data_IF_202356351058
#
_entry.id   IF_202356351058
#
_cell.length_a   1.000
_cell.length_b   1.000
_cell.length_c   1.000
_cell.angle_alpha   90.00
_cell.angle_beta   90.00
_cell.angle_gamma   90.00
#
_symmetry.space_group_name_H-M   'P 1'
#
loop_
_entity.id
_entity.type
_entity.pdbx_description
1 polymer ?
#
# COMPACT_ATOMS: atom_id res chain seq x y z
N UNK A 1 -13.26 -34.23 -27.93
CA UNK A 1 -14.57 -34.40 -28.99
C UNK A 1 -15.13 -32.57 -29.85
N UNK A 2 -14.48 -32.61 -30.57
CA UNK A 2 -14.41 -30.95 -31.29
C UNK A 2 -16.31 -31.04 -31.82
N UNK A 3 -16.07 -29.36 -31.26
CA UNK A 3 -17.26 -29.18 -31.98
C UNK A 3 -17.14 -27.33 -32.20
N UNK A 4 -16.74 -27.70 -33.44
CA UNK A 4 -16.31 -25.89 -34.14
C UNK A 4 -18.13 -25.54 -34.49
N UNK A 5 -18.63 -24.56 -34.07
CA UNK A 5 -19.25 -23.41 -34.43
C UNK A 5 -18.74 -21.80 -35.07
N UNK A 6 -18.26 -21.41 -36.15
CA UNK A 6 -18.20 -20.34 -36.79
C UNK A 6 -20.07 -19.64 -36.95
N UNK A 7 -19.86 -18.97 -36.75
CA UNK A 7 -21.30 -17.15 -37.08
C UNK A 7 -20.42 -16.43 -38.01
N UNK A 8 -20.35 -16.48 -39.16
CA UNK A 8 -20.28 -14.90 -39.35
C UNK A 8 -21.56 -14.14 -39.71
N UNK A 9 -21.58 -13.07 -39.42
CA UNK A 9 -22.27 -12.27 -40.03
C UNK A 9 -22.57 -10.38 -39.30
N UNK A 10 -22.76 -9.55 -40.15
CA UNK A 10 -21.69 -8.37 -40.84
C UNK A 10 -21.52 -7.28 -40.04
N UNK A 11 -20.05 -6.57 -40.44
CA UNK A 11 -19.83 -5.37 -39.71
C UNK A 11 -21.09 -4.16 -40.59
N UNK A 12 -21.90 -3.74 -39.73
CA UNK A 12 -22.54 -2.52 -40.22
C UNK A 12 -21.42 -0.99 -39.73
N UNK A 13 -21.44 -0.52 -40.23
CA UNK A 13 -20.59 0.93 -39.89
C UNK A 13 -21.73 1.74 -39.43
N UNK A 14 -21.97 2.02 -38.19
CA UNK A 14 -22.88 2.99 -37.82
C UNK A 14 -21.90 4.54 -37.69
N UNK A 15 -22.23 5.28 -38.43
CA UNK A 15 -21.39 6.70 -38.23
C UNK A 15 -21.80 7.42 -37.49
N UNK A 16 -21.30 7.92 -36.38
CA UNK A 16 -22.13 8.92 -35.50
C UNK A 16 -21.47 10.09 -35.54
N UNK A 17 -22.07 10.77 -36.14
CA UNK A 17 -21.67 12.47 -35.94
C UNK A 17 -22.18 13.15 -34.69
N UNK A 18 -21.41 13.66 -33.89
CA UNK A 18 -21.67 14.64 -33.24
C UNK A 18 -22.89 15.70 -32.91
N UNK A 19 -23.94 15.82 -32.58
CA UNK A 19 -24.53 17.09 -32.51
C UNK A 19 -24.27 17.70 -31.22
N UNK A 20 -24.00 18.92 -31.31
CA UNK A 20 -23.63 19.83 -30.79
C UNK A 20 -24.85 20.30 -29.97
N UNK A 21 -25.64 20.51 -29.27
CA UNK A 21 -26.67 20.97 -28.51
C UNK A 21 -26.36 22.13 -27.46
N UNK A 22 -25.81 23.93 -27.31
CA UNK A 22 -25.70 24.34 -26.65
C UNK A 22 -27.08 24.56 -25.62
N UNK A 23 -27.04 24.53 -24.02
CA UNK A 23 -27.90 24.92 -23.63
C UNK A 23 -26.98 25.70 -22.46
N UNK A 24 -27.19 26.81 -22.44
CA UNK A 24 -27.04 28.47 -21.22
C UNK A 24 -28.08 28.37 -20.64
N UNK A 25 -27.96 27.65 -19.44
CA UNK A 25 -28.56 28.07 -18.20
C UNK A 25 -28.08 28.57 -16.81
N UNK A 26 -28.35 30.28 -16.71
CA UNK A 26 -27.73 30.66 -15.32
C UNK A 26 -27.99 29.82 -14.05
N UNK A 27 -27.18 29.49 -13.39
CA UNK A 27 -27.34 29.20 -11.68
C UNK A 27 -26.83 30.66 -10.53
N UNK A 28 -27.97 30.85 -10.25
CA UNK A 28 -27.29 31.93 -8.91
C UNK A 28 -27.77 31.58 -7.66
N UNK A 29 -27.01 31.33 -6.63
CA UNK A 29 -27.57 31.18 -4.66
C UNK A 29 -26.66 30.34 -4.20
N UNK A 30 -26.09 30.90 -3.54
CA UNK A 30 -25.21 30.45 -2.29
C UNK A 30 -26.43 29.77 -0.99
N UNK A 31 -26.06 28.88 -0.31
CA UNK A 31 -25.83 29.20 1.25
C UNK A 31 -24.74 29.03 1.71
N UNK A 32 -24.52 30.01 2.92
CA UNK A 32 -23.33 30.05 3.94
C UNK A 32 -23.10 28.93 5.21
N UNK A 33 -21.99 29.16 5.40
CA UNK A 33 -21.72 28.49 6.27
C UNK A 33 -22.07 28.82 8.12
N UNK A 34 -22.11 28.41 9.13
CA UNK A 34 -22.27 28.93 10.27
C UNK A 34 -20.70 28.93 11.08
N UNK A 35 -20.66 30.39 11.41
CA UNK A 35 -19.58 30.45 12.84
C UNK A 35 -19.40 29.81 13.97
N UNK A 36 -18.39 29.38 14.43
CA UNK A 36 -18.12 28.96 15.80
C UNK A 36 -17.53 30.06 16.37
N UNK A 37 -17.98 30.58 17.28
CA UNK A 37 -17.41 31.52 18.38
C UNK A 37 -16.63 31.32 19.73
N UNK A 38 -15.48 31.49 19.90
CA UNK A 38 -14.64 31.13 20.94
C UNK A 38 -15.04 31.55 22.39
N UNK A 39 -14.97 30.45 23.56
CA UNK A 39 -14.99 30.11 25.21
C UNK A 39 -14.20 30.79 26.07
N UNK A 40 -14.09 31.59 26.54
CA UNK A 40 -13.00 32.17 27.45
C UNK A 40 -12.77 31.25 28.68
N UNK A 41 -11.20 31.31 28.94
CA UNK A 41 -10.83 30.40 29.89
C UNK A 41 -10.34 31.44 31.31
N UNK A 42 -11.41 30.69 32.42
CA UNK A 42 -10.64 31.36 33.89
C UNK A 42 -10.24 30.24 35.06
N UNK A 43 -9.63 30.79 35.74
CA UNK A 43 -8.59 30.13 37.15
C UNK A 43 -8.75 30.43 38.78
N UNK A 44 -8.46 29.99 39.13
CA UNK A 44 -9.26 29.39 40.35
C UNK A 44 -9.82 29.98 41.96
N UNK A 45 -10.46 29.60 42.42
CA UNK A 45 -10.00 29.65 43.86
C UNK A 45 -11.80 30.20 45.31
N UNK A 46 -12.11 29.18 45.48
CA UNK A 46 -11.97 29.61 47.41
C UNK A 46 -13.28 29.32 47.84
N UNK A 47 -13.03 28.02 48.53
CA UNK A 47 -13.41 27.52 49.63
C UNK A 47 -15.28 27.36 50.11
N UNK A 48 -15.61 26.22 50.17
CA UNK A 48 -17.34 25.91 50.84
C UNK A 48 -17.78 24.49 50.95
N UNK A 49 -17.25 24.10 52.24
CA UNK A 49 -17.99 22.55 53.43
C UNK A 49 -18.05 21.66 52.52
N UNK A 50 -17.48 20.31 53.04
CA UNK A 50 -17.81 19.40 52.88
C UNK A 50 -19.74 18.73 53.26
N UNK A 51 -20.07 18.30 52.62
CA UNK A 51 -21.86 17.01 52.74
C UNK A 51 -21.85 16.01 52.26
N UNK A 52 -21.81 14.99 52.97
CA UNK A 52 -21.99 13.38 52.35
C UNK A 52 -22.72 13.09 51.42
N UNK A 53 -22.23 12.65 49.69
CA UNK A 53 -22.46 12.43 49.07
C UNK A 53 -23.38 11.14 48.87
N UNK A 54 -24.93 10.86 48.84
CA UNK A 54 -25.58 9.89 48.46
C UNK A 54 -25.04 9.20 47.61
N UNK A 55 -25.55 7.72 47.38
CA UNK A 55 -24.61 6.70 46.75
C UNK A 55 -24.79 6.92 44.74
N UNK A 56 -24.53 7.37 44.54
CA UNK A 56 -24.36 7.80 42.59
C UNK A 56 -25.09 6.48 42.20
N UNK A 57 -26.32 6.80 41.72
CA UNK A 57 -27.02 5.78 40.19
C UNK A 57 -26.12 5.74 39.40
N UNK A 58 -25.91 4.49 38.92
CA UNK A 58 -25.00 4.32 37.87
C UNK A 58 -26.17 5.08 36.90
N UNK A 59 -25.06 5.58 35.88
CA UNK A 59 -25.52 5.84 34.75
C UNK A 59 -25.85 4.63 33.28
N UNK A 60 -26.79 5.06 33.49
CA UNK A 60 -28.19 3.91 32.51
C UNK A 60 -27.37 4.34 31.29
N UNK A 61 -27.27 3.06 30.49
CA UNK A 61 -26.25 2.94 29.02
C UNK A 61 -27.35 3.84 28.24
N UNK A 62 -27.11 4.80 27.64
CA UNK A 62 -28.29 5.63 26.68
C UNK A 62 -28.29 4.49 25.97
N UNK A 63 -29.50 4.08 25.17
CA UNK A 63 -29.61 3.37 24.05
C UNK A 63 -29.17 4.23 22.89
N UNK A 64 -27.86 4.34 22.06
CA UNK A 64 -27.82 4.90 21.06
C UNK A 64 -28.64 4.38 19.87
N UNK A 65 -29.70 4.62 19.30
CA UNK A 65 -30.66 4.18 18.02
C UNK A 65 -29.66 3.76 16.68
N UNK A 66 -29.50 2.03 16.42
CA UNK A 66 -28.78 1.90 15.81
C UNK A 66 -29.31 2.28 14.45
N UNK A 67 -28.77 3.21 13.02
CA UNK A 67 -29.38 3.27 11.75
C UNK A 67 -29.56 1.56 11.39
N UNK A 68 -30.79 1.45 10.92
CA UNK A 68 -30.70 0.35 9.82
C UNK A 68 -31.32 0.90 8.91
N UNK A 69 -30.13 0.26 7.26
CA UNK A 69 -31.01 1.22 6.13
C UNK A 69 -32.19 0.31 5.44
N UNK A 70 -32.41 0.67 5.42
CA UNK A 70 -34.26 0.50 4.27
C UNK A 70 -33.97 -0.62 3.43
N UNK A 71 -34.59 -1.50 3.33
CA UNK A 71 -35.04 -2.73 2.36
C UNK A 71 -35.11 -2.08 1.13
N UNK A 72 -34.50 -2.67 -0.14
CA UNK A 72 -35.09 -2.10 -1.56
C UNK A 72 -36.36 -2.39 -1.73
N UNK A 73 -37.61 -1.62 -2.17
CA UNK A 73 -38.64 -1.85 -1.79
C UNK A 73 -39.35 -2.49 -3.11
N UNK A 74 -38.25 -2.34 -4.10
CA UNK A 74 -38.68 -3.54 -5.58
C UNK A 74 -37.74 -3.40 -6.65
N UNK A 75 -37.96 -3.84 -7.57
CA UNK A 75 -36.96 -3.86 -8.25
C UNK A 75 -37.31 -2.62 -9.76
N UNK A 76 -36.95 -1.81 -10.51
CA UNK A 76 -37.51 -1.07 -11.33
C UNK A 76 -37.72 -1.82 -13.17
N UNK A 77 -38.83 -1.33 -13.39
CA UNK A 77 -39.38 -2.19 -14.68
C UNK A 77 -39.61 -1.42 -15.60
N UNK A 78 -38.98 0.10 -15.72
CA UNK A 78 -39.01 1.03 -16.42
C UNK A 78 -37.51 0.74 -17.22
N UNK A 79 -37.56 1.11 -18.88
CA UNK A 79 -36.53 1.33 -19.87
C UNK A 79 -36.59 0.23 -20.77
N UNK A 80 -35.86 -0.14 -22.14
CA UNK A 80 -35.69 -0.75 -23.21
C UNK A 80 -34.18 -2.44 -22.26
N UNK A 81 -34.61 -3.24 -22.15
CA UNK A 81 -33.81 -4.53 -21.61
C UNK A 81 -32.72 -4.45 -22.26
N UNK A 82 -31.44 -4.25 -21.59
CA UNK A 82 -30.21 -4.41 -22.26
C UNK A 82 -29.53 -5.75 -21.67
N UNK A 83 -28.67 -6.28 -22.51
CA UNK A 83 -27.61 -7.37 -21.98
C UNK A 83 -25.98 -6.87 -21.58
N UNK A 84 -25.80 -6.73 -20.52
CA UNK A 84 -24.60 -6.36 -20.11
C UNK A 84 -24.08 -8.07 -19.46
N UNK A 85 -22.36 -7.15 -19.21
CA UNK A 85 -21.17 -8.06 -18.68
C UNK A 85 -20.80 -7.41 -17.55
N UNK A 86 -20.78 -7.57 -16.43
CA UNK A 86 -20.07 -7.08 -15.21
C UNK A 86 -18.63 -7.38 -15.18
N UNK A 87 -17.86 -7.13 -14.37
CA UNK A 87 -16.49 -7.42 -13.92
C UNK A 87 -16.91 -7.81 -12.68
N UNK A 88 -17.74 -8.89 -12.16
CA UNK A 88 -17.58 -9.53 -10.94
C UNK A 88 -17.96 -11.05 -10.99
N UNK A 89 -16.82 -11.53 -10.66
CA UNK A 89 -16.68 -13.23 -10.90
C UNK A 89 -16.89 -13.79 -9.85
N UNK A 90 -18.02 -14.96 -10.12
CA UNK A 90 -18.96 -15.37 -9.29
C UNK A 90 -17.74 -16.02 -8.41
N UNK A 91 -17.75 -16.20 -6.63
CA UNK A 91 -16.71 -17.27 -5.75
C UNK A 91 -17.99 -18.12 -5.05
N UNK A 92 -17.18 -19.55 -5.72
CA UNK A 92 -17.97 -20.77 -4.78
C UNK A 92 -17.36 -20.82 -3.49
N UNK A 93 -17.99 -21.13 -2.61
CA UNK A 93 -18.04 -21.02 -1.20
C UNK A 93 -17.93 -22.58 -0.73
N UNK A 94 -17.09 -22.99 0.27
CA UNK A 94 -17.42 -24.16 1.05
C UNK A 94 -18.71 -23.89 1.96
N UNK A 95 -19.46 -24.95 2.38
CA UNK A 95 -20.13 -24.84 3.76
C UNK A 95 -19.21 -25.43 4.58
N UNK A 96 -19.08 -24.65 5.63
CA UNK A 96 -18.45 -25.22 6.90
C UNK A 96 -17.92 -23.75 7.94
N UNK A 97 -16.89 -24.15 8.61
CA UNK A 97 -16.08 -22.50 8.97
C UNK A 97 -15.11 -22.08 8.82
N UNK A 98 -14.57 -21.31 9.24
CA UNK A 98 -12.98 -20.81 9.37
C UNK A 98 -12.48 -20.35 10.61
N UNK A 99 -11.45 -20.62 11.05
CA UNK A 99 -11.01 -20.32 12.35
C UNK A 99 -9.97 -19.13 12.32
N UNK A 100 -10.96 -18.38 13.25
CA UNK A 100 -9.84 -17.26 13.18
C UNK A 100 -9.00 -16.80 14.79
N UNK A 101 -7.57 -16.36 14.53
CA UNK A 101 -6.85 -16.52 15.34
C UNK A 101 -6.61 -14.95 15.19
N UNK A 102 -6.35 -14.12 16.43
CA UNK A 102 -5.61 -13.00 16.70
C UNK A 102 -3.76 -13.20 17.26
N UNK A 103 -3.45 -12.22 16.28
CA UNK A 103 -2.06 -12.50 16.18
C UNK A 103 -1.30 -11.38 16.70
N UNK A 104 -0.43 -11.20 17.98
CA UNK A 104 0.54 -10.85 17.78
C UNK A 104 2.01 -10.77 17.84
N UNK A 105 2.48 -9.17 16.86
CA UNK A 105 4.26 -9.77 16.59
C UNK A 105 4.61 -8.28 17.59
N UNK A 106 5.36 -8.72 18.29
CA UNK A 106 6.86 -7.83 18.86
C UNK A 106 7.56 -8.36 18.30
N UNK A 107 8.75 -6.85 17.91
CA UNK A 107 8.32 -5.92 17.74
C UNK A 107 7.06 -5.33 16.74
N UNK A 108 6.30 -4.16 17.63
CA UNK A 108 4.67 -4.04 17.07
C UNK A 108 4.47 -2.95 15.64
N UNK A 109 6.38 -2.26 15.48
CA UNK A 109 6.13 -1.15 14.32
C UNK A 109 6.61 -1.69 13.27
N UNK A 110 6.54 -2.94 13.04
CA UNK A 110 7.18 -3.23 11.50
C UNK A 110 6.09 -3.23 10.61
N UNK A 111 6.53 -3.04 9.07
CA UNK A 111 5.66 -2.86 7.98
C UNK A 111 4.91 -4.28 7.66
N UNK A 112 3.50 -3.72 7.39
CA UNK A 112 3.10 -5.11 6.90
C UNK A 112 3.25 -6.12 6.20
N UNK A 113 4.19 -6.01 4.98
CA UNK A 113 5.02 -6.72 4.38
C UNK A 113 6.43 -7.86 5.53
N UNK A 114 6.64 -6.69 6.02
CA UNK A 114 7.60 -7.97 7.11
C UNK A 114 6.80 -8.42 7.75
N UNK A 115 5.61 -7.77 8.50
CA UNK A 115 4.97 -9.19 8.87
C UNK A 115 4.31 -10.45 8.74
N UNK A 116 4.12 -10.47 7.31
CA UNK A 116 3.61 -11.44 6.39
C UNK A 116 4.75 -12.46 6.04
N UNK A 117 6.51 -11.93 5.92
CA UNK A 117 6.97 -12.65 5.76
C UNK A 117 7.66 -13.60 6.65
N UNK A 118 7.50 -12.82 8.69
CA UNK A 118 7.52 -13.35 9.94
C UNK A 118 6.23 -14.23 9.73
N UNK A 119 5.36 -14.26 9.60
CA UNK A 119 4.52 -15.35 9.56
C UNK A 119 4.10 -16.93 8.41
N UNK A 120 4.89 -16.17 7.44
CA UNK A 120 5.65 -17.48 6.62
C UNK A 120 6.62 -18.19 7.12
N UNK A 121 7.91 -17.44 7.76
CA UNK A 121 9.24 -17.82 8.08
C UNK A 121 8.49 -18.72 9.66
N UNK A 122 7.53 -18.28 10.17
CA UNK A 122 6.73 -19.27 11.44
C UNK A 122 6.07 -20.09 10.72
N UNK A 123 5.32 -20.44 10.15
CA UNK A 123 4.35 -21.51 9.57
C UNK A 123 5.74 -22.13 8.62
N UNK A 124 6.32 -21.97 8.14
CA UNK A 124 7.72 -22.99 7.74
C UNK A 124 8.88 -23.50 8.75
N UNK A 125 8.51 -22.77 9.87
CA UNK A 125 9.66 -23.46 11.13
C UNK A 125 8.82 -23.88 11.78
N UNK A 126 7.89 -24.03 12.08
CA UNK A 126 7.11 -24.39 12.92
C UNK A 126 5.47 -25.56 12.16
N UNK A 127 6.29 -26.32 11.01
CA UNK A 127 5.56 -26.94 10.15
C UNK A 127 4.74 -28.07 11.24
N UNK A 128 5.46 -28.41 12.52
CA UNK A 128 4.31 -29.77 13.12
C UNK A 128 3.49 -28.94 14.05
N UNK A 129 3.22 -28.00 14.03
CA UNK A 129 1.93 -27.34 14.43
C UNK A 129 0.95 -26.65 13.17
N UNK A 130 1.61 -26.63 11.85
CA UNK A 130 0.58 -25.90 11.09
C UNK A 130 0.60 -27.40 10.33
N UNK A 131 1.11 -28.48 10.22
CA UNK A 131 1.01 -29.59 9.12
C UNK A 131 0.86 -28.74 7.76
N UNK A 132 -0.39 -29.37 6.85
CA UNK A 132 -0.68 -29.39 6.01
C UNK A 132 -1.79 -27.95 5.77
N UNK A 133 -1.75 -27.25 6.75
CA UNK A 133 -2.75 -26.21 6.77
C UNK A 133 -1.63 -25.04 6.09
N UNK A 134 -2.47 -24.19 5.39
CA UNK A 134 -1.91 -22.86 4.89
C UNK A 134 -2.69 -21.60 5.41
N UNK A 135 -2.19 -20.94 6.14
CA UNK A 135 -3.07 -20.17 6.92
C UNK A 135 -3.08 -18.75 6.17
N UNK A 136 -4.09 -17.71 6.37
CA UNK A 136 -4.10 -17.12 5.67
C UNK A 136 -3.57 -15.44 6.39
N UNK A 137 -3.14 -14.23 6.24
CA UNK A 137 -3.46 -13.44 7.12
C UNK A 137 -2.95 -11.93 6.72
N UNK A 138 -3.62 -10.96 7.19
CA UNK A 138 -3.76 -9.74 6.42
C UNK A 138 -2.67 -8.97 6.62
N UNK A 139 -1.47 -9.21 7.17
CA UNK A 139 -0.27 -8.60 7.91
C UNK A 139 -0.41 -7.47 9.18
N UNK A 140 -1.72 -7.69 9.60
CA UNK A 140 -1.55 -7.41 10.93
C UNK A 140 -1.61 -8.10 12.12
N UNK A 141 -3.13 -8.49 12.68
CA UNK A 141 -3.72 -9.73 13.69
C UNK A 141 -4.46 -10.42 13.43
N UNK A 142 -4.70 -10.56 12.20
CA UNK A 142 -5.99 -11.42 11.54
C UNK A 142 -5.47 -12.62 11.17
N UNK A 143 -5.14 -13.94 11.51
CA UNK A 143 -4.99 -15.11 10.95
C UNK A 143 -5.78 -15.86 10.69
N UNK A 144 -6.43 -16.51 9.38
CA UNK A 144 -7.22 -17.86 9.36
C UNK A 144 -6.54 -18.57 8.53
N UNK A 145 -7.29 -20.05 9.46
CA UNK A 145 -7.27 -21.44 8.83
C UNK A 145 -8.25 -22.39 8.93
N UNK A 146 -8.18 -23.07 8.07
CA UNK A 146 -9.52 -24.05 7.68
C UNK A 146 -9.58 -24.64 8.42
N UNK A 147 -8.60 -26.00 9.55
CA UNK A 147 -8.88 -26.37 10.33
C UNK A 147 -8.76 -26.04 11.50
N UNK A 148 -8.81 -26.29 12.30
CA UNK A 148 -8.34 -25.90 13.80
C UNK A 148 -6.76 -26.03 14.40
N UNK A 149 -6.14 -25.19 14.41
CA UNK A 149 -4.63 -25.37 15.18
C UNK A 149 -4.38 -25.91 16.71
N UNK A 150 -3.53 -26.91 16.81
CA UNK A 150 -3.73 -27.52 18.24
C UNK A 150 -3.09 -26.78 19.33
N UNK A 151 -3.08 -25.76 19.54
CA UNK A 151 -3.01 -25.01 20.84
C UNK A 151 -3.92 -25.22 21.56
N UNK A 152 -5.13 -25.02 21.45
CA UNK A 152 -6.88 -24.88 22.13
C UNK A 152 -6.98 -23.08 21.87
N UNK A 153 -7.30 -22.73 23.53
CA UNK A 153 -7.83 -21.50 23.42
C UNK A 153 -7.13 -20.83 23.99
N UNK A 154 -5.75 -21.31 24.48
CA UNK A 154 -4.91 -20.52 25.85
C UNK A 154 -3.91 -19.64 24.40
N UNK A 155 -3.07 -18.88 24.76
CA UNK A 155 -2.39 -18.12 24.20
C UNK A 155 -0.77 -18.84 23.67
N UNK A 156 -0.49 -19.02 22.75
CA UNK A 156 1.04 -19.70 22.27
C UNK A 156 2.22 -18.55 22.00
N UNK A 157 3.20 -18.66 22.61
CA UNK A 157 3.76 -17.51 21.98
C UNK A 157 5.40 -18.59 21.44
N UNK A 158 5.48 -17.60 20.05
CA UNK A 158 6.54 -18.59 19.37
C UNK A 158 7.64 -17.92 19.16
N UNK A 159 8.97 -18.12 18.94
CA UNK A 159 10.17 -16.89 18.47
C UNK A 159 10.25 -17.70 16.79
N UNK A 160 10.39 -16.26 16.16
CA UNK A 160 10.83 -16.56 15.27
C UNK A 160 11.95 -15.37 14.43
N UNK A 161 12.95 -15.78 13.88
CA UNK A 161 13.91 -15.51 13.49
C UNK A 161 14.01 -14.94 11.92
N UNK A 162 14.49 -13.86 11.34
CA UNK A 162 14.53 -13.53 10.26
C UNK A 162 15.83 -12.88 9.81
N UNK A 163 16.50 -13.57 8.48
CA UNK A 163 18.17 -12.68 8.76
C UNK A 163 17.93 -11.42 8.12
N UNK A 164 18.91 -10.90 8.94
CA UNK A 164 19.00 -9.45 9.00
C UNK A 164 20.15 -8.68 8.37
N UNK A 165 20.03 -7.60 7.59
CA UNK A 165 21.48 -6.65 7.40
C UNK A 165 22.43 -6.59 8.24
N UNK A 166 22.92 -7.56 8.53
CA UNK A 166 24.36 -7.59 9.56
C UNK A 166 23.92 -8.80 10.88
N UNK A 167 22.36 -8.13 11.43
CA UNK A 167 22.19 -9.42 12.55
C UNK A 167 21.07 -9.65 12.04
N UNK A 168 21.03 -11.22 12.82
CA UNK A 168 19.58 -11.90 12.71
C UNK A 168 18.31 -10.94 13.65
N UNK A 169 17.16 -10.55 12.95
CA UNK A 169 16.06 -10.26 13.84
C UNK A 169 15.29 -11.38 14.05
N UNK A 170 15.21 -11.14 15.77
CA UNK A 170 14.23 -12.27 16.62
C UNK A 170 12.71 -11.35 16.85
N UNK A 171 11.78 -12.06 16.40
CA UNK A 171 10.53 -11.26 16.62
C UNK A 171 9.58 -12.64 17.41
N UNK A 172 8.95 -12.47 18.48
CA UNK A 172 8.10 -13.04 19.29
C UNK A 172 6.24 -12.93 18.89
N UNK A 173 6.33 -13.91 18.38
CA UNK A 173 4.43 -13.82 17.89
C UNK A 173 3.80 -14.72 19.02
N UNK A 174 2.33 -13.91 19.13
CA UNK A 174 1.97 -15.03 20.08
C UNK A 174 0.42 -15.24 19.57
N UNK A 175 -0.20 -15.96 18.74
CA UNK A 175 -0.76 -16.48 18.66
C UNK A 175 -2.24 -16.62 19.74
N UNK A 176 -3.44 -16.49 19.35
CA UNK A 176 -4.68 -17.06 19.95
C UNK A 176 -5.81 -16.84 19.62
N UNK A 177 -6.37 -18.34 19.47
CA UNK A 177 -8.20 -18.68 19.23
C UNK A 177 -8.73 -17.71 19.69
N UNK A 178 -9.55 -17.05 18.10
CA UNK A 178 -10.56 -15.60 19.05
C UNK A 178 -11.83 -16.75 18.80
N UNK A 179 -12.09 -17.05 17.41
CA UNK A 179 -13.59 -17.50 17.00
C UNK A 179 -13.79 -18.26 15.66
N UNK A 180 -14.61 -19.02 15.77
CA UNK A 180 -15.07 -19.72 14.14
C UNK A 180 -16.09 -18.74 13.78
N UNK A 181 -15.92 -18.76 12.34
CA UNK A 181 -16.23 -17.67 11.30
C UNK A 181 -17.52 -18.68 10.70
N UNK A 182 -18.64 -18.52 10.78
CA UNK A 182 -20.02 -19.69 9.66
C UNK A 182 -19.90 -18.99 8.22
N UNK A 183 -19.10 -19.78 7.26
CA UNK A 183 -19.73 -19.47 5.94
C UNK A 183 -20.92 -19.99 6.18
N UNK A 184 -21.34 -20.91 6.55
CA UNK A 184 -22.88 -21.04 5.97
C UNK A 184 -23.57 -20.19 6.62
N UNK A 185 -23.43 -19.49 7.50
CA UNK A 185 -24.78 -18.32 8.06
C UNK A 185 -24.90 -17.16 6.89
N UNK A 186 -23.21 -16.87 6.25
CA UNK A 186 -22.98 -15.98 5.11
C UNK A 186 -23.71 -16.61 4.03
N UNK A 187 -23.81 -17.71 3.74
CA UNK A 187 -24.72 -18.06 2.69
C UNK A 187 -26.20 -17.80 2.72
N UNK A 188 -26.64 -18.55 4.25
CA UNK A 188 -28.46 -17.89 4.32
C UNK A 188 -28.63 -16.84 4.30
N UNK A 189 -27.68 -15.68 4.41
CA UNK A 189 -27.52 -13.93 4.42
C UNK A 189 -27.90 -13.69 3.47
N UNK A 190 -27.40 -14.14 2.17
CA UNK A 190 -27.45 -13.85 0.82
C UNK A 190 -28.25 -14.59 -0.04
N UNK A 191 -28.84 -15.78 0.38
CA UNK A 191 -30.39 -15.74 -0.22
C UNK A 191 -31.46 -15.16 0.64
N UNK A 192 -30.93 -14.35 1.43
CA UNK A 192 -32.29 -12.97 2.03
C UNK A 192 -32.65 -14.14 3.68
N UNK A 193 -32.49 -15.26 4.11
CA UNK A 193 -33.15 -15.78 5.33
C UNK A 193 -32.67 -14.95 6.26
N UNK A 194 -31.79 -14.16 6.26
CA UNK A 194 -31.65 -13.09 7.78
C UNK A 194 -30.95 -11.97 6.83
N UNK A 195 -31.17 -10.70 7.53
CA UNK A 195 -31.29 -9.56 7.15
C UNK A 195 -29.44 -8.84 7.49
N UNK A 196 -28.83 -9.27 8.27
CA UNK A 196 -27.66 -9.01 8.54
C UNK A 196 -26.48 -10.41 8.27
N UNK A 197 -25.83 -9.10 7.34
CA UNK A 197 -24.63 -10.10 6.46
C UNK A 197 -23.53 -10.17 7.64
N UNK A 198 -22.90 -11.06 8.05
CA UNK A 198 -21.94 -11.61 8.61
C UNK A 198 -20.89 -10.89 8.11
N UNK A 199 -20.34 -9.78 8.98
CA UNK A 199 -19.18 -8.73 7.97
C UNK A 199 -17.62 -9.86 8.37
N UNK A 200 -17.59 -10.47 9.26
CA UNK A 200 -16.27 -11.57 9.96
C UNK A 200 -15.93 -12.38 8.94
N UNK A 201 -17.34 -12.89 8.00
CA UNK A 201 -17.27 -14.04 7.14
C UNK A 201 -17.07 -13.15 5.75
N UNK A 202 -17.27 -11.42 5.46
CA UNK A 202 -16.66 -11.39 4.40
C UNK A 202 -15.51 -10.83 4.71
N UNK A 203 -14.79 -10.47 5.32
CA UNK A 203 -12.94 -10.48 6.06
C UNK A 203 -12.57 -11.25 5.73
N UNK A 204 -12.94 -12.43 6.15
CA UNK A 204 -12.10 -13.84 6.19
C UNK A 204 -12.06 -14.13 4.57
N UNK A 205 -12.93 -13.80 4.16
CA UNK A 205 -13.17 -14.13 2.64
C UNK A 205 -12.19 -13.04 1.60
N UNK A 206 -12.12 -12.08 2.41
CA UNK A 206 -11.18 -10.82 1.33
C UNK A 206 -9.72 -11.24 2.09
N UNK A 207 -9.67 -11.36 2.75
CA UNK A 207 -7.92 -11.93 3.50
C UNK A 207 -7.23 -13.86 2.89
N UNK A 208 -8.33 -14.33 2.53
CA UNK A 208 -8.07 -15.70 1.85
C UNK A 208 -7.74 -15.11 0.76
N UNK A 209 -8.65 -14.33 -0.26
CA UNK A 209 -8.18 -13.97 -1.59
C UNK A 209 -7.27 -13.23 -1.89
N UNK A 210 -6.91 -11.90 -0.65
CA UNK A 210 -5.63 -11.30 -1.10
C UNK A 210 -4.38 -11.68 -0.23
N UNK A 211 -4.19 -12.84 0.26
CA UNK A 211 -3.02 -13.39 0.94
C UNK A 211 -2.08 -13.81 0.08
N UNK A 212 -2.24 -14.34 -1.11
CA UNK A 212 -0.80 -14.47 -1.96
C UNK A 212 -0.78 -12.99 -2.75
N UNK A 213 -1.48 -12.57 -3.40
CA UNK A 213 -1.53 -11.71 -4.16
C UNK A 213 -0.67 -9.96 -2.85
N UNK A 214 -0.53 -10.57 -2.07
CA UNK A 214 -0.13 -9.39 -1.01
C UNK A 214 1.02 -9.65 -0.47
N UNK A 215 1.76 -10.78 -1.01
CA UNK A 215 2.90 -11.52 -0.78
C UNK A 215 3.76 -11.01 -2.03
N UNK A 216 3.19 -11.30 -3.82
CA UNK A 216 3.63 -11.26 -4.88
C UNK A 216 3.88 -9.97 -5.40
N UNK A 217 2.54 -9.29 -5.09
CA UNK A 217 2.70 -7.74 -5.71
C UNK A 217 3.16 -6.81 -4.78
N UNK A 218 3.12 -5.80 -5.40
CA UNK A 218 2.92 -4.53 -3.86
C UNK A 218 1.77 -3.48 -3.99
N UNK A 219 0.85 -4.14 -2.52
CA UNK A 219 -0.38 -3.76 -2.14
C UNK A 219 -0.22 -1.77 -1.84
N UNK A 220 -1.41 -1.37 -2.71
CA UNK A 220 -1.91 -0.49 -2.73
C UNK A 220 -3.53 -0.04 -2.56
N UNK A 221 -3.42 -0.11 -1.22
CA UNK A 221 -5.09 0.16 -0.89
C UNK A 221 -6.00 -1.46 -1.16
N UNK A 222 -6.57 -1.46 -1.90
CA UNK A 222 -7.43 -2.48 -2.49
C UNK A 222 -6.74 -3.43 -3.85
N UNK A 223 -5.87 -2.47 -4.75
CA UNK A 223 -5.28 -2.41 -5.75
C UNK A 223 -3.85 -3.51 -5.37
N UNK A 224 -3.27 -4.27 -6.80
CA UNK A 224 -1.97 -4.74 -6.67
C UNK A 224 -1.43 -4.52 -7.52
N UNK A 225 0.13 -3.88 -7.87
CA UNK A 225 0.95 -3.83 -8.85
C UNK A 225 2.36 -4.34 -8.52
N UNK A 226 2.67 -4.03 -9.89
CA UNK A 226 3.68 -5.33 -10.29
C UNK A 226 4.55 -4.42 -11.10
N UNK A 227 6.38 -4.09 -11.26
CA UNK A 227 7.08 -3.77 -11.99
C UNK A 227 6.76 -3.89 -13.51
N UNK A 228 6.76 -3.17 -14.33
CA UNK A 228 6.56 -3.55 -15.46
C UNK A 228 7.62 -4.62 -15.86
N UNK A 229 7.21 -5.30 -16.67
CA UNK A 229 7.64 -6.58 -17.16
C UNK A 229 6.79 -6.45 -18.99
N UNK A 230 8.06 -5.82 -19.57
CA UNK A 230 7.42 -6.16 -21.32
C UNK A 230 6.88 -4.99 -21.46
N UNK A 231 7.04 -3.90 -21.06
CA UNK A 231 6.33 -2.49 -21.13
C UNK A 231 7.03 -1.46 -20.43
N UNK A 232 7.30 0.14 -21.14
CA UNK A 232 8.23 1.17 -20.35
C UNK A 232 7.17 2.48 -20.85
N UNK A 233 7.16 2.62 -19.63
CA UNK A 233 5.87 3.93 -19.80
C UNK A 233 6.50 5.08 -18.47
N UNK A 234 7.66 6.21 -18.88
CA UNK A 234 8.42 6.62 -18.00
C UNK A 234 7.54 8.22 -17.99
N UNK A 235 6.98 8.52 -16.92
CA UNK A 235 6.36 9.75 -16.63
C UNK A 235 7.44 11.31 -16.72
N UNK A 236 8.40 10.51 -16.69
CA UNK A 236 9.87 11.88 -16.26
C UNK A 236 9.48 12.19 -14.94
N UNK A 237 10.63 13.13 -14.07
CA UNK A 237 11.04 13.14 -12.84
C UNK A 237 11.24 11.96 -11.92
N UNK A 238 11.95 10.94 -12.84
CA UNK A 238 12.64 9.28 -11.93
C UNK A 238 10.68 8.79 -11.56
N UNK A 239 9.46 8.85 -12.50
CA UNK A 239 8.64 8.36 -12.55
C UNK A 239 8.23 7.50 -13.09
N UNK A 240 7.41 6.44 -13.09
CA UNK A 240 7.00 5.60 -14.17
C UNK A 240 5.51 5.37 -14.00
N UNK A 241 4.96 4.96 -14.73
CA UNK A 241 3.58 3.91 -14.96
C UNK A 241 3.69 2.52 -14.62
N UNK A 242 3.00 1.68 -13.25
CA UNK A 242 3.04 0.52 -13.12
C UNK A 242 1.58 -0.11 -13.58
N UNK A 243 1.42 -0.56 -14.12
CA UNK A 243 -0.18 -1.38 -14.14
C UNK A 243 -0.38 -2.76 -13.01
N UNK A 244 -1.68 -3.15 -12.72
CA UNK A 244 -2.09 -3.57 -11.86
C UNK A 244 -3.73 -3.82 -11.82
N UNK A 245 -4.16 -4.65 -10.78
CA UNK A 245 -5.65 -4.90 -10.62
C UNK A 245 -6.42 -4.43 -9.16
N UNK A 246 -7.42 -3.77 -9.36
CA UNK A 246 -8.13 -4.00 -8.24
C UNK A 246 -8.71 -5.32 -7.84
N UNK A 247 -9.61 -5.06 -6.56
CA UNK A 247 -9.58 -6.62 -6.10
C UNK A 247 -10.50 -6.42 -5.16
N UNK A 248 -11.50 -6.90 -5.21
CA UNK A 248 -12.69 -6.83 -3.83
C UNK A 248 -14.03 -8.04 -4.10
N UNK A 249 -13.77 -8.37 -2.43
CA UNK A 249 -15.23 -9.31 -2.29
C UNK A 249 -16.42 -8.94 -1.88
N UNK A 250 -17.27 -8.88 -2.48
CA UNK A 250 -18.38 -8.33 -2.56
C UNK A 250 -19.53 -9.30 -2.30
N UNK A 251 -20.72 -9.00 -1.56
CA UNK A 251 -21.62 -9.31 -1.06
C UNK A 251 -22.78 -9.40 -2.64
N UNK A 252 -23.60 -10.10 -3.25
CA UNK A 252 -24.56 -9.60 -4.45
C UNK A 252 -25.86 -10.64 -3.43
N UNK A 253 -26.66 -10.03 -4.28
CA UNK A 253 -28.46 -10.53 -4.21
C UNK A 253 -28.35 -12.21 -4.27
N UNK A 254 -26.94 -12.69 -4.75
CA UNK A 254 -26.74 -13.99 -5.74
C UNK A 254 -25.70 -14.54 -5.15
N UNK A 255 -24.78 -14.31 -5.06
CA UNK A 255 -23.53 -15.20 -4.23
C UNK A 255 -22.72 -14.15 -4.20
N UNK A 256 -21.11 -14.46 -3.40
CA UNK A 256 -20.43 -13.57 -3.23
C UNK A 256 -19.39 -13.65 -4.54
N UNK A 257 -19.12 -12.15 -4.89
CA UNK A 257 -18.70 -11.37 -6.44
C UNK A 257 -17.24 -11.47 -5.70
N UNK A 258 -16.34 -11.60 -6.48
CA UNK A 258 -15.02 -11.45 -6.60
C UNK A 258 -14.83 -10.18 -7.69
N UNK A 259 -14.91 -8.76 -7.39
CA UNK A 259 -14.80 -7.20 -8.29
C UNK A 259 -13.42 -7.39 -8.67
N UNK A 260 -13.12 -7.73 -9.71
CA UNK A 260 -11.25 -7.45 -10.73
C UNK A 260 -11.39 -6.36 -11.66
N UNK A 261 -10.77 -5.53 -11.62
CA UNK A 261 -10.49 -3.92 -12.60
C UNK A 261 -9.23 -3.72 -12.81
N UNK A 262 -8.14 -3.44 -13.74
CA UNK A 262 -7.11 -3.04 -14.58
C UNK A 262 -7.05 -1.09 -13.71
N UNK A 263 -6.11 -1.43 -13.32
CA UNK A 263 -5.52 -0.22 -12.56
C UNK A 263 -4.33 0.02 -12.99
N UNK A 264 -3.83 1.18 -12.79
CA UNK A 264 -2.68 2.04 -13.24
C UNK A 264 -2.33 3.25 -12.42
N UNK A 265 -1.20 2.85 -11.38
CA UNK A 265 -0.73 4.09 -10.82
C UNK A 265 1.18 4.60 -11.13
N UNK A 266 1.16 5.86 -10.64
CA UNK A 266 2.80 5.92 -10.54
C UNK A 266 3.22 5.63 -9.61
N UNK A 267 4.59 5.27 -9.84
CA UNK A 267 5.56 4.65 -8.86
C UNK A 267 7.30 5.23 -9.08
N UNK A 268 7.70 5.52 -8.33
CA UNK A 268 9.73 5.73 -8.03
C UNK A 268 9.99 4.48 -8.97
N UNK A 269 10.80 4.75 -9.49
CA UNK A 269 11.48 4.34 -10.61
C UNK A 269 12.56 3.71 -9.88
N UNK A 270 13.42 2.19 -9.84
CA UNK A 270 14.22 1.92 -9.45
C UNK A 270 15.66 2.11 -9.97
N UNK A 271 16.06 3.31 -9.47
CA UNK A 271 17.19 3.54 -10.15
C UNK A 271 18.46 4.74 -9.08
N UNK A 272 19.57 4.55 -10.04
CA UNK A 272 20.76 5.41 -9.48
C UNK A 272 20.16 6.87 -9.07
N UNK A 273 20.48 7.37 -7.82
CA UNK A 273 19.81 8.65 -6.96
C UNK A 273 20.49 9.75 -8.02
N UNK A 274 21.62 9.53 -8.74
CA UNK A 274 22.33 10.55 -9.90
C UNK A 274 21.38 10.38 -10.84
N UNK A 275 20.93 9.19 -11.29
CA UNK A 275 19.71 9.67 -12.30
C UNK A 275 18.61 10.22 -12.54
N UNK A 276 18.33 9.70 -11.01
CA UNK A 276 16.95 10.47 -10.37
C UNK A 276 17.17 11.57 -10.57
N UNK A 277 18.12 12.50 -10.09
CA UNK A 277 18.66 13.66 -9.78
C UNK A 277 18.21 14.70 -11.26
N UNK A 278 18.73 13.87 -12.21
CA UNK A 278 18.85 14.46 -13.25
C UNK A 278 17.77 14.71 -14.10
N UNK A 279 16.67 13.58 -14.19
CA UNK A 279 15.58 13.28 -14.09
C UNK A 279 15.06 14.66 -13.94
N UNK A 280 14.57 15.06 -12.82
CA UNK A 280 14.18 16.27 -11.86
C UNK A 280 14.56 17.22 -12.28
N UNK A 281 15.93 17.41 -12.10
CA UNK A 281 16.28 18.49 -12.67
C UNK A 281 16.52 19.06 -14.42
N UNK A 282 15.98 18.48 -15.17
CA UNK A 282 16.13 18.47 -16.26
C UNK A 282 17.85 18.65 -17.24
N UNK A 283 18.54 17.42 -16.18
CA UNK A 283 20.09 17.43 -16.89
C UNK A 283 20.30 16.54 -17.42
N UNK A 284 20.52 16.68 -19.12
CA UNK A 284 20.48 15.62 -20.02
C UNK A 284 22.27 14.86 -20.20
N UNK A 285 23.34 16.01 -19.16
CA UNK A 285 24.62 14.57 -19.20
C UNK A 285 24.89 15.55 -17.84
N UNK A 286 25.39 14.33 -16.74
CA UNK A 286 26.07 14.55 -15.56
C UNK A 286 27.00 14.94 -15.51
N UNK A 287 27.84 14.75 -17.12
CA UNK A 287 29.32 15.30 -17.04
C UNK A 287 29.78 16.96 -17.09
N UNK A 288 28.28 17.48 -18.03
CA UNK A 288 28.33 18.91 -17.85
C UNK A 288 28.62 19.66 -16.47
N UNK A 289 27.72 18.71 -15.41
CA UNK A 289 27.20 19.53 -14.08
C UNK A 289 28.58 19.24 -13.36
N UNK A 290 29.44 19.84 -13.44
CA UNK A 290 30.81 19.99 -12.89
C UNK A 290 30.84 21.47 -11.89
N UNK A 291 29.96 22.27 -12.03
CA UNK A 291 29.67 23.07 -10.82
C UNK A 291 28.64 22.12 -9.57
N UNK A 292 28.71 22.92 -7.98
CA UNK A 292 27.78 22.54 -7.24
C UNK A 292 26.34 22.90 -7.45
N UNK A 293 25.09 22.07 -7.57
CA UNK A 293 23.79 22.68 -7.69
C UNK A 293 23.66 24.24 -7.21
N UNK A 294 22.70 24.36 -8.00
CA UNK A 294 22.26 26.46 -7.14
C UNK A 294 21.52 25.55 -5.95
N UNK A 295 21.44 26.88 -5.56
CA UNK A 295 19.88 26.72 -4.54
C UNK A 295 18.93 26.40 -4.51
N UNK A 296 17.97 26.85 -5.81
CA UNK A 296 16.65 26.69 -6.37
C UNK A 296 16.77 25.09 -6.60
N UNK A 297 18.23 24.55 -7.62
CA UNK A 297 17.99 23.69 -8.32
C UNK A 297 17.91 22.32 -6.49
N UNK A 298 18.98 22.52 -5.66
CA UNK A 298 18.70 21.78 -4.77
C UNK A 298 17.29 21.71 -3.90
N UNK A 299 16.94 23.07 -3.62
CA UNK A 299 15.69 23.04 -3.05
C UNK A 299 14.52 21.88 -3.93
N UNK A 300 14.45 22.23 -5.40
CA UNK A 300 13.92 21.43 -6.44
C UNK A 300 14.03 19.87 -6.25
N UNK A 301 15.03 19.46 -6.08
CA UNK A 301 15.57 18.00 -5.70
C UNK A 301 15.18 17.51 -4.46
N UNK A 302 15.48 18.45 -3.33
CA UNK A 302 15.31 18.43 -1.93
C UNK A 302 13.60 17.87 -1.70
N UNK A 303 12.66 18.63 -2.22
CA UNK A 303 11.40 18.38 -2.67
C UNK A 303 11.21 17.01 -3.10
N UNK A 304 11.65 16.44 -3.98
CA UNK A 304 11.20 15.21 -4.69
C UNK A 304 12.09 14.12 -4.02
N UNK A 305 13.03 13.82 -3.11
CA UNK A 305 13.76 12.72 -3.08
C UNK A 305 13.49 12.44 -1.36
N UNK A 306 13.02 13.97 -1.05
CA UNK A 306 12.51 13.44 1.01
C UNK A 306 11.83 12.86 1.07
N UNK A 307 11.50 11.58 1.70
CA UNK A 307 10.76 10.79 2.12
C UNK A 307 10.64 9.43 1.71
N UNK A 308 11.63 9.37 0.02
CA UNK A 308 12.10 8.35 -0.35
C UNK A 308 12.67 7.61 0.39
N UNK A 309 12.62 5.87 0.12
CA UNK A 309 13.82 4.76 0.44
C UNK A 309 14.59 4.99 -0.48
N UNK A 310 15.87 4.57 0.09
CA UNK A 310 17.31 4.50 -1.21
C UNK A 310 17.97 3.31 -0.26
N UNK A 311 18.30 2.85 -0.95
CA UNK A 311 19.34 1.64 -0.66
C UNK A 311 21.34 1.62 -1.02
N UNK A 312 22.39 1.21 -0.49
CA UNK A 312 23.53 1.70 -0.45
C UNK A 312 23.82 0.67 -1.73
N UNK A 313 24.96 1.13 -2.26
CA UNK A 313 25.54 0.28 -2.96
C UNK A 313 27.13 -0.39 -2.99
N UNK A 314 27.78 0.73 -1.62
CA UNK A 314 28.91 1.03 -1.43
C UNK A 314 29.55 -0.33 -0.46
N UNK A 315 28.91 -1.13 0.52
CA UNK A 315 29.14 -2.42 0.98
C UNK A 315 28.63 -3.94 0.26
N UNK A 316 29.51 -3.85 -0.93
CA UNK A 316 29.51 -5.03 -1.58
C UNK A 316 27.92 -5.66 -1.58
N UNK A 317 27.48 -7.05 -1.11
CA UNK A 317 26.44 -7.28 -0.94
C UNK A 317 25.48 -7.02 -0.08
N UNK A 318 25.74 -5.95 0.66
CA UNK A 318 24.97 -5.54 1.94
C UNK A 318 24.26 -4.33 1.47
N UNK A 319 22.99 -4.97 0.90
CA UNK A 319 22.17 -2.97 0.74
C UNK A 319 21.11 -2.34 1.47
N UNK A 320 21.93 -2.06 2.25
CA UNK A 320 21.15 -1.87 3.43
C UNK A 320 20.28 -0.23 3.07
N UNK A 321 18.48 -0.03 3.41
CA UNK A 321 17.73 0.63 3.52
C UNK A 321 17.68 1.94 4.18
N UNK A 322 17.77 3.13 4.13
CA UNK A 322 17.34 4.07 4.13
C UNK A 322 16.20 5.13 4.16
N UNK A 323 15.41 5.67 4.76
CA UNK A 323 14.94 6.90 4.50
C UNK A 323 15.62 7.99 4.20
N UNK A 324 15.29 8.74 2.88
CA UNK A 324 15.65 10.09 2.85
C UNK A 324 15.11 11.13 3.66
N UNK A 325 15.43 11.74 4.63
CA UNK A 325 15.15 13.21 5.61
C UNK A 325 15.47 14.50 4.81
N UNK A 326 16.77 14.83 4.58
CA UNK A 326 17.40 15.62 3.66
C UNK A 326 18.48 15.59 2.71
N UNK A 327 18.73 16.98 2.15
CA UNK A 327 19.38 16.96 1.21
C UNK A 327 20.60 18.22 1.90
N UNK A 328 21.68 17.82 2.00
CA UNK A 328 22.62 18.67 2.54
C UNK A 328 22.93 20.19 1.30
N UNK A 329 23.10 21.26 2.59
CA UNK A 329 23.76 22.48 1.76
C UNK A 329 24.95 22.51 0.78
N UNK A 330 25.92 22.04 2.05
CA UNK A 330 27.07 21.44 1.78
C UNK A 330 27.43 20.30 0.28
N UNK A 331 28.23 20.68 -0.51
CA UNK A 331 28.90 19.09 -0.97
C UNK A 331 29.43 17.55 -0.88
N UNK A 332 29.70 17.33 -0.68
CA UNK A 332 30.30 16.11 -0.08
C UNK A 332 31.72 16.16 -0.14
N UNK A 333 32.07 16.57 -0.71
CA UNK A 333 33.85 17.23 -0.60
C UNK A 333 33.81 18.27 0.77
N UNK A 334 33.12 19.29 1.12
CA UNK A 334 32.67 20.17 2.41
C UNK A 334 32.03 19.77 3.32
N UNK A 335 31.34 18.53 3.52
CA UNK A 335 29.84 18.21 4.21
C UNK A 335 31.24 17.56 5.12
N UNK A 336 31.27 18.15 6.20
CA UNK A 336 31.55 17.18 7.28
C UNK A 336 30.74 16.76 8.51
N UNK A 337 31.50 15.76 9.48
CA UNK A 337 30.38 14.96 10.69
C UNK A 337 31.97 14.76 11.63
N UNK A 338 30.91 14.87 12.77
CA UNK A 338 32.00 14.51 14.09
C UNK A 338 31.93 12.68 14.07
N UNK A 339 33.30 12.52 13.63
CA UNK A 339 33.44 11.16 13.55
C UNK A 339 34.69 10.30 14.84
N UNK A 340 34.08 9.45 15.72
CA UNK A 340 34.69 8.64 16.27
C UNK A 340 35.58 8.20 16.54
N UNK A 341 37.34 8.29 16.25
CA UNK A 341 37.87 7.19 16.24
C UNK A 341 38.31 6.03 17.24
N UNK A 342 39.01 5.00 16.93
CA UNK A 342 38.99 3.91 17.70
C UNK A 342 39.85 4.16 19.22
N UNK A 343 40.30 5.57 19.46
CA UNK A 343 41.07 5.69 20.56
C UNK A 343 40.45 6.65 21.25
N UNK A 344 38.94 6.40 21.08
CA UNK A 344 38.05 7.26 21.87
C UNK A 344 38.06 9.38 20.99
N UNK A 345 39.00 9.74 20.66
CA UNK A 345 39.07 10.98 20.01
C UNK A 345 38.05 11.62 18.83
N UNK A 346 37.30 12.41 18.95
CA UNK A 346 35.98 13.20 17.79
C UNK A 346 36.79 13.97 16.88
N UNK A 347 36.89 13.96 15.82
CA UNK A 347 37.36 14.28 14.64
C UNK A 347 36.69 14.84 13.43
N UNK A 348 36.22 16.14 13.52
CA UNK A 348 35.65 16.42 12.00
C UNK A 348 36.13 15.84 10.53
N UNK A 349 34.95 14.64 10.31
CA UNK A 349 35.97 14.24 9.13
C UNK A 349 35.11 14.88 7.72
N UNK A 350 35.43 14.79 6.33
CA UNK A 350 34.46 15.28 5.47
C UNK A 350 34.02 14.12 4.69
N UNK A 351 32.80 13.74 4.44
CA UNK A 351 31.95 12.65 3.99
C UNK A 351 33.13 12.23 2.85
N UNK A 352 33.16 12.77 2.12
CA UNK A 352 34.65 12.51 0.67
C UNK A 352 35.57 12.12 1.05
N UNK A 353 36.58 12.70 2.46
CA UNK A 353 37.63 11.59 2.66
C UNK A 353 37.24 10.19 3.61
N UNK A 354 36.00 10.60 4.55
CA UNK A 354 36.06 9.30 4.96
C UNK A 354 34.92 8.13 4.16
N UNK A 355 34.76 8.40 2.86
CA UNK A 355 34.77 7.70 1.64
C UNK A 355 36.09 6.67 1.38
N UNK A 356 36.76 7.50 0.85
CA UNK A 356 38.18 7.33 0.08
C UNK A 356 38.99 6.83 1.48
N UNK A 357 38.95 6.19 2.85
CA UNK A 357 39.65 6.25 4.09
C UNK A 357 39.08 4.87 4.23
N UNK A 358 38.00 5.22 4.38
CA UNK A 358 37.19 3.63 4.99
C UNK A 358 36.99 2.60 3.80
N UNK A 359 36.47 3.50 2.77
CA UNK A 359 36.13 2.19 1.65
C UNK A 359 36.74 2.19 0.51
N UNK A 360 37.72 2.91 0.35
CA UNK A 360 39.07 3.25 -0.45
C UNK A 360 38.21 3.70 -2.66
N UNK A 361 37.26 4.62 -1.57
CA UNK A 361 36.06 5.16 -3.03
C UNK A 361 36.64 6.23 -3.02
N UNK A 362 37.24 7.04 -4.16
CA UNK A 362 37.18 7.89 -4.75
C UNK A 362 36.32 8.15 -5.24
N UNK A 363 35.23 9.61 -4.66
CA UNK A 363 33.70 9.74 -5.30
C UNK A 363 34.21 10.08 -6.74
N UNK A 364 33.51 10.17 -7.73
CA UNK A 364 33.49 11.05 -8.58
C UNK A 364 32.81 12.63 -9.03
N UNK A 365 31.47 12.40 -7.95
CA UNK A 365 30.87 13.64 -8.23
C UNK A 365 31.03 14.31 -6.41
N UNK A 366 32.62 14.67 -6.10
CA UNK A 366 32.45 15.33 -4.81
C UNK A 366 31.71 16.61 -4.66
N UNK A 367 31.04 17.37 -5.65
CA UNK A 367 30.74 18.92 -5.74
C UNK A 367 29.41 18.92 -5.59
N UNK A 368 28.47 17.83 -5.74
CA UNK A 368 26.82 17.42 -5.40
C UNK A 368 27.05 17.26 -3.82
N UNK A 369 25.96 17.36 -3.65
CA UNK A 369 25.34 17.30 -1.80
C UNK A 369 25.21 15.80 -1.82
N UNK A 370 25.09 15.34 -0.43
CA UNK A 370 24.88 14.49 0.46
C UNK A 370 23.41 14.74 0.86
N UNK A 371 22.73 13.03 0.86
CA UNK A 371 21.42 12.43 1.18
C UNK A 371 21.77 12.43 2.68
N UNK A 372 21.13 13.12 3.64
CA UNK A 372 20.99 13.20 5.22
C UNK A 372 19.72 11.91 5.21
N UNK A 373 20.28 10.77 6.10
CA UNK A 373 19.02 9.84 6.13
C UNK A 373 18.71 9.50 7.59
N UNK A 374 17.96 8.80 7.83
CA UNK A 374 17.37 8.24 9.16
C UNK A 374 17.34 8.78 9.96
N UNK A 375 17.44 9.37 11.17
CA UNK A 375 16.96 10.41 12.33
C UNK A 375 17.37 11.98 11.73
N UNK A 376 16.52 12.88 11.88
CA UNK A 376 17.44 13.97 11.41
C UNK A 376 18.27 14.53 12.18
N UNK A 377 18.30 14.47 13.60
CA UNK A 377 19.06 15.05 14.10
C UNK A 377 20.42 14.68 14.69
N UNK A 378 20.55 13.34 13.63
CA UNK A 378 21.89 12.10 12.98
C UNK A 378 22.56 12.89 12.16
N UNK A 379 23.85 12.76 11.92
CA UNK A 379 24.96 13.66 11.15
C UNK A 379 25.44 11.66 9.95
N UNK A 380 23.97 11.01 9.55
CA UNK A 380 24.22 10.16 8.51
C UNK A 380 24.36 10.40 7.26
N UNK A 381 25.27 10.61 6.37
CA UNK A 381 25.28 11.27 5.20
C UNK A 381 25.72 10.39 4.39
N UNK A 382 25.42 10.28 3.18
CA UNK A 382 25.24 9.46 2.02
C UNK A 382 25.73 9.92 0.77
N UNK A 383 26.73 10.07 -0.06
CA UNK A 383 26.76 10.70 -1.45
C UNK A 383 26.08 10.14 -2.58
N UNK A 384 25.53 11.05 -3.34
CA UNK A 384 24.40 10.37 -4.18
C UNK A 384 24.88 9.19 -5.05
N UNK A 385 25.87 8.83 -5.30
CA UNK A 385 26.04 7.62 -6.14
C UNK A 385 26.42 6.84 -5.55
N UNK A 386 26.28 6.51 -4.36
CA UNK A 386 26.51 5.11 -3.33
C UNK A 386 25.04 5.07 -3.29
N UNK A 387 23.99 5.31 -3.98
CA UNK A 387 22.48 5.39 -3.42
C UNK A 387 21.60 4.87 -4.82
N UNK A 388 21.24 4.11 -4.68
CA UNK A 388 20.20 3.70 -5.61
C UNK A 388 18.05 4.22 -4.66
N UNK A 389 17.34 4.44 -5.67
CA UNK A 389 15.96 4.10 -5.49
C UNK A 389 15.77 3.11 -5.16
N UNK A 390 15.03 2.29 -4.14
CA UNK A 390 14.40 1.58 -3.95
C UNK A 390 13.46 0.80 -4.55
N UNK A 391 13.11 -0.12 -5.08
CA UNK A 391 12.06 -0.14 -6.01
C UNK A 391 10.44 -0.58 -5.24
N UNK A 392 9.40 -0.31 -6.02
CA UNK A 392 7.80 -0.24 -5.48
C UNK A 392 7.30 0.84 -4.41
N UNK A 393 8.33 1.66 -4.84
CA UNK A 393 7.10 2.93 -3.93
C UNK A 393 6.54 3.48 -4.55
N UNK A 394 5.15 3.91 -4.26
CA UNK A 394 4.32 4.29 -5.00
C UNK A 394 4.53 5.98 -5.07
N UNK A 395 4.83 6.97 -5.89
CA UNK A 395 4.26 8.22 -5.95
C UNK A 395 3.09 8.67 -5.45
N UNK A 396 3.01 9.28 -3.92
CA UNK A 396 1.98 10.14 -3.43
C UNK A 396 1.95 11.28 -4.07
N UNK A 397 2.91 12.04 -4.40
CA UNK A 397 2.85 13.26 -4.21
C UNK A 397 2.24 13.34 -5.86
N UNK A 398 1.23 15.16 -6.18
CA UNK A 398 0.58 15.24 -7.18
C UNK A 398 1.96 15.07 -8.32
N UNK A 399 1.08 14.84 -9.83
CA UNK A 399 1.57 14.54 -11.03
C UNK A 399 1.91 16.08 -11.36
N UNK A 400 2.39 16.31 -12.51
CA UNK A 400 2.92 17.37 -12.99
C UNK A 400 1.48 17.80 -14.31
N UNK A 401 1.18 18.41 -15.10
CA UNK A 401 0.63 18.40 -15.60
C UNK A 401 0.95 17.53 -16.67
N UNK A 402 1.97 17.77 -17.31
CA UNK A 402 2.56 16.94 -18.30
C UNK A 402 2.85 15.45 -18.21
N UNK A 403 3.23 15.23 -16.28
CA UNK A 403 2.60 13.86 -16.30
C UNK A 403 1.48 13.47 -16.32
N UNK A 404 0.65 13.93 -15.68
CA UNK A 404 -0.77 13.20 -16.04
C UNK A 404 -1.27 13.16 -17.54
N UNK A 405 -0.94 14.13 -18.30
CA UNK A 405 -1.30 13.67 -19.61
C UNK A 405 -0.69 12.57 -20.87
N UNK A 406 0.75 12.58 -19.74
CA UNK A 406 1.49 11.19 -20.32
C UNK A 406 0.43 9.79 -19.71
N UNK A 407 0.63 10.19 -18.62
CA UNK A 407 -0.43 8.50 -17.64
C UNK A 407 -1.76 8.02 -18.36
N UNK A 408 -2.67 9.16 -18.71
CA UNK A 408 -4.05 9.23 -19.78
C UNK A 408 -3.81 8.66 -20.33
N UNK A 409 -2.59 9.30 -21.48
CA UNK A 409 -2.28 8.25 -22.91
C UNK A 409 -1.69 7.00 -22.68
N UNK A 410 -1.45 6.38 -21.80
CA UNK A 410 -0.69 5.53 -21.46
C UNK A 410 -1.80 4.36 -21.18
N UNK A 411 -2.88 4.79 -20.16
CA UNK A 411 -3.66 4.41 -19.44
C UNK A 411 -5.29 4.18 -19.87
N UNK A 412 -5.05 5.30 -21.03
CA UNK A 412 -6.98 5.39 -21.90
C UNK A 412 -6.99 3.62 -22.28
N UNK A 413 -8.53 3.24 -22.39
CA UNK A 413 -8.71 2.36 -23.23
C UNK A 413 -9.91 2.28 -23.20
N UNK A 414 -10.41 1.39 -24.60
CA UNK A 414 -12.04 1.50 -25.00
C UNK A 414 -12.49 0.15 -24.03
N UNK A 415 -14.04 0.06 -24.04
CA UNK A 415 -14.24 -0.60 -22.73
C UNK A 415 -14.49 -1.68 -23.49
N UNK A 416 -13.86 -2.18 -24.54
CA UNK A 416 -13.79 -3.50 -25.13
C UNK A 416 -12.45 -4.18 -24.97
N UNK A 417 -11.73 -3.16 -25.07
CA UNK A 417 -10.23 -3.31 -24.70
C UNK A 417 -10.22 -3.70 -23.09
N UNK A 418 -10.73 -3.25 -22.48
CA UNK A 418 -10.39 -3.13 -20.84
C UNK A 418 -11.37 -4.23 -20.59
N UNK A 419 -12.40 -4.82 -21.16
CA UNK A 419 -13.07 -5.76 -20.75
C UNK A 419 -11.91 -7.22 -21.05
N UNK A 420 -11.61 -7.31 -22.23
CA UNK A 420 -10.74 -8.17 -22.61
C UNK A 420 -9.28 -8.26 -21.61
N UNK A 421 -9.11 -7.55 -21.45
CA UNK A 421 -7.46 -7.33 -20.50
C UNK A 421 -7.94 -7.69 -18.81
N UNK A 422 -8.82 -7.42 -18.53
CA UNK A 422 -9.59 -8.34 -17.14
C UNK A 422 -10.13 -9.54 -17.43
N UNK A 423 -10.15 -9.73 -18.26
CA UNK A 423 -9.86 -11.38 -18.37
C UNK A 423 -9.22 -12.24 -18.95
N UNK A 424 -8.78 -11.24 -19.05
CA UNK A 424 -6.68 -12.29 -19.62
C UNK A 424 -6.36 -11.78 -18.30
N UNK A 425 -6.57 -11.31 -17.84
CA UNK A 425 -5.89 -11.02 -16.04
C UNK A 425 -6.09 -11.99 -15.23
N UNK A 426 -7.98 -12.55 -15.26
CA UNK A 426 -8.75 -13.18 -14.34
C UNK A 426 -8.06 -14.97 -14.86
N UNK A 427 -7.77 -14.93 -16.32
CA UNK A 427 -7.26 -16.19 -17.13
C UNK A 427 -5.72 -16.68 -15.80
N UNK A 428 -5.05 -15.87 -16.49
CA UNK A 428 -3.49 -15.25 -15.70
C UNK A 428 -3.22 -15.64 -14.57
N UNK A 429 -4.34 -14.94 -13.56
CA UNK A 429 -4.26 -15.00 -12.16
C UNK A 429 -4.65 -16.22 -11.65
N UNK A 430 -5.02 -17.09 -12.46
CA UNK A 430 -5.64 -18.99 -12.38
C UNK A 430 -5.74 -18.54 -10.60
N UNK A 431 -7.08 -18.25 -10.07
CA UNK A 431 -7.12 -17.85 -8.54
C UNK A 431 -7.67 -19.36 -7.88
N UNK A 432 -8.09 -20.37 -9.07
CA UNK A 432 -8.15 -21.83 -8.23
C UNK A 432 -7.11 -22.49 -8.18
N UNK A 433 -5.87 -22.20 -8.97
CA UNK A 433 -4.70 -23.42 -8.51
C UNK A 433 -3.70 -22.39 -7.74
N UNK A 434 -4.07 -21.27 -6.82
CA UNK A 434 -3.58 -20.20 -5.91
C UNK A 434 -2.93 -21.65 -5.12
N UNK A 435 -1.41 -21.84 -4.57
CA UNK A 435 -1.35 -22.55 -4.11
C UNK A 435 -0.30 -22.37 -2.99
#
# INVERSE_FOLDING_TARGET
MEVNANFVAPQEQINFKPVYENINGHFNGTPAAPVVAPVPVGVPGAMGVLQPQAPALQPQLVDVPVFNCPRRPNLGREGRPIVLRANHFQISMPRGYVHHYDINIQPDKCPRKVNREIIETMVHAYSKLFGNLRPVFDGRNNLYTRDPLPIGNDRMELEVTLPGEGKDRVFRVNIKWLAQVSLFALEEALEGRTRQIPYDAILALDVVMRHLPSMTYTPVGRSFFSSPEGYYHPLGGGREVWFGFHQSVRPSQWKMMLNIDVSATAFYKAQPVIEFMCEVLDIRDIGEQRKPLTDSQRVKFTKEIKGLKIEITHCGAMRRKYRVCNVTRRPAQMQSFPLQLENGQTVECTVAKYFLDKYKMKLRYPHLPCLQVGQEHKHTYLPLEVCNIVAGQRCIKKLTDMQTSTMIKATARSAPDREREINSLVRRADFNNDS
#
